data_IF_174847231340
#
_entry.id   IF_174847231340
#
_cell.length_a   1.000
_cell.length_b   1.000
_cell.length_c   1.000
_cell.angle_alpha   90.00
_cell.angle_beta   90.00
_cell.angle_gamma   90.00
#
_symmetry.space_group_name_H-M   'P 1'
#
loop_
_entity.id
_entity.type
_entity.pdbx_description
1 polymer ?
#
# COMPACT_ATOMS: atom_id res chain seq x y z
N UNK A 1 16.70 -26.55 -7.63
CA UNK A 1 15.63 -26.69 -8.59
C UNK A 1 14.78 -25.65 -8.38
N UNK A 2 14.99 -24.83 -9.74
CA UNK A 2 13.87 -23.45 -9.75
C UNK A 2 12.60 -24.48 -9.61
N UNK A 3 11.77 -23.77 -9.15
CA UNK A 3 10.25 -24.19 -8.89
C UNK A 3 9.76 -24.33 -10.40
N UNK A 4 9.11 -25.11 -11.14
CA UNK A 4 8.36 -25.76 -12.32
C UNK A 4 7.15 -24.51 -12.33
N UNK A 5 7.87 -23.62 -13.07
CA UNK A 5 7.12 -22.09 -13.14
C UNK A 5 5.37 -22.46 -14.10
N UNK A 6 5.15 -23.68 -14.26
CA UNK A 6 3.95 -24.18 -14.64
C UNK A 6 3.01 -24.23 -13.94
N UNK A 7 2.99 -24.24 -12.50
CA UNK A 7 2.53 -24.56 -11.32
C UNK A 7 2.72 -23.16 -10.29
N UNK A 8 2.98 -22.44 -10.70
CA UNK A 8 3.16 -20.50 -9.69
C UNK A 8 2.10 -20.46 -10.80
N UNK A 9 2.14 -20.31 -12.14
CA UNK A 9 1.61 -19.70 -12.83
C UNK A 9 0.33 -19.84 -12.64
N UNK A 10 -1.06 -19.24 -12.47
CA UNK A 10 -2.23 -19.76 -12.80
C UNK A 10 -1.95 -20.04 -14.13
N UNK A 11 -2.37 -20.52 -15.06
CA UNK A 11 -2.46 -21.27 -16.48
C UNK A 11 -2.47 -20.60 -17.58
N UNK A 12 -1.32 -19.50 -17.68
CA UNK A 12 -1.33 -18.48 -18.75
C UNK A 12 -0.61 -17.25 -18.62
N UNK A 13 0.65 -17.17 -18.32
CA UNK A 13 1.22 -15.77 -18.42
C UNK A 13 0.80 -14.90 -19.36
N UNK A 14 0.31 -15.13 -20.60
CA UNK A 14 -0.50 -14.74 -21.63
C UNK A 14 -2.12 -14.75 -21.44
N UNK A 15 -2.76 -15.14 -20.40
CA UNK A 15 -4.08 -15.13 -19.95
C UNK A 15 -4.81 -13.65 -19.53
N UNK A 16 -5.84 -13.33 -20.47
CA UNK A 16 -6.30 -11.95 -20.27
C UNK A 16 -6.38 -11.71 -18.59
N UNK A 17 -6.57 -12.46 -17.59
CA UNK A 17 -6.49 -12.52 -16.46
C UNK A 17 -5.03 -11.78 -16.18
N UNK A 18 -3.77 -12.54 -16.06
CA UNK A 18 -2.13 -11.53 -15.93
C UNK A 18 -2.38 -10.53 -16.51
N UNK A 19 -2.92 -10.21 -17.57
CA UNK A 19 -2.58 -8.80 -18.30
C UNK A 19 -3.32 -7.98 -17.47
N UNK A 20 -4.61 -7.92 -16.95
CA UNK A 20 -5.50 -7.39 -16.00
C UNK A 20 -4.87 -7.01 -14.90
N UNK A 21 -4.21 -7.74 -14.11
CA UNK A 21 -3.08 -7.70 -13.01
C UNK A 21 -1.87 -6.71 -13.04
N UNK A 22 -1.07 -6.76 -14.39
CA UNK A 22 0.05 -6.25 -14.84
C UNK A 22 -0.71 -4.76 -15.08
N UNK A 23 -1.79 -4.68 -15.52
CA UNK A 23 -2.54 -3.23 -15.98
C UNK A 23 -2.77 -2.53 -14.59
N UNK A 24 -3.77 -3.30 -13.94
CA UNK A 24 -3.72 -2.34 -12.56
C UNK A 24 -2.41 -2.10 -11.73
N UNK A 25 -1.35 -2.85 -11.82
CA UNK A 25 -0.26 -2.49 -11.13
C UNK A 25 0.33 -1.48 -12.02
N UNK A 26 0.67 -1.67 -13.14
CA UNK A 26 1.19 -0.62 -14.19
C UNK A 26 0.92 1.01 -13.88
N UNK A 27 -0.36 0.65 -13.60
CA UNK A 27 -1.52 2.03 -13.56
C UNK A 27 -1.22 3.05 -12.15
N UNK A 28 -1.03 1.68 -11.44
CA UNK A 28 -1.42 2.34 -9.93
C UNK A 28 -0.15 3.41 -9.73
N UNK A 29 1.05 2.13 -9.93
CA UNK A 29 2.66 2.86 -10.36
C UNK A 29 2.69 4.11 -10.75
N UNK A 30 2.47 3.94 -12.27
CA UNK A 30 1.95 5.42 -12.72
C UNK A 30 1.70 6.70 -12.42
N UNK A 31 0.62 6.22 -11.81
CA UNK A 31 -0.50 7.18 -11.19
C UNK A 31 0.64 7.75 -9.77
N UNK A 32 0.89 6.18 -8.85
CA UNK A 32 1.57 6.75 -7.85
C UNK A 32 3.07 7.65 -8.00
N UNK A 33 3.68 7.85 -9.31
CA UNK A 33 4.56 8.08 -9.52
C UNK A 33 4.55 9.92 -9.43
N UNK A 34 3.26 10.32 -10.24
CA UNK A 34 2.25 11.31 -10.86
C UNK A 34 2.46 12.14 -9.28
N UNK A 35 1.30 11.12 -8.70
CA UNK A 35 0.30 12.00 -7.52
C UNK A 35 1.26 11.96 -6.26
N UNK A 36 1.87 11.66 -6.33
CA UNK A 36 3.11 10.79 -4.92
C UNK A 36 2.33 10.40 -3.72
N UNK A 37 1.51 9.54 -3.96
CA UNK A 37 0.96 8.48 -3.08
C UNK A 37 -0.15 7.78 -3.53
N UNK A 38 -0.22 6.56 -3.66
CA UNK A 38 -1.47 5.96 -3.61
C UNK A 38 -1.38 4.49 -4.34
N UNK A 39 -0.43 3.69 -4.83
CA UNK A 39 -0.35 2.86 -5.56
C UNK A 39 -1.02 1.79 -4.28
N UNK A 40 -0.88 1.24 -3.40
CA UNK A 40 -2.21 0.18 -2.70
C UNK A 40 -3.30 0.78 -2.72
N UNK A 41 -3.85 2.44 -2.37
CA UNK A 41 -4.76 3.14 -2.19
C UNK A 41 -6.17 3.08 -3.51
N UNK A 42 -5.12 2.91 -4.65
CA UNK A 42 -5.92 2.76 -5.83
C UNK A 42 -5.71 1.04 -6.29
N UNK A 43 -4.69 0.29 -6.11
CA UNK A 43 -4.79 -1.01 -6.42
C UNK A 43 -5.83 -2.04 -5.86
N UNK A 44 -5.38 -1.89 -4.38
CA UNK A 44 -6.22 -2.59 -3.52
C UNK A 44 -7.62 -2.79 -3.19
N UNK A 45 -8.67 -1.49 -3.83
CA UNK A 45 -9.75 -1.90 -4.04
C UNK A 45 -10.51 -2.32 -5.25
N UNK A 46 -9.41 -2.39 -6.53
CA UNK A 46 -9.80 -2.87 -7.99
C UNK A 46 -9.27 -4.38 -7.40
N UNK A 47 -7.78 -4.66 -6.76
CA UNK A 47 -7.83 -6.03 -6.65
C UNK A 47 -8.22 -7.12 -6.03
N UNK A 48 -8.91 -6.43 -5.00
CA UNK A 48 -10.37 -7.38 -3.94
C UNK A 48 -11.56 -7.49 -4.66
N UNK A 49 -12.03 -7.05 -5.96
CA UNK A 49 -13.18 -7.25 -6.71
C UNK A 49 -12.84 -7.83 -7.72
N UNK A 50 -11.55 -8.18 -8.47
CA UNK A 50 -11.62 -8.26 -9.53
C UNK A 50 -9.93 -9.48 -9.03
N UNK A 51 -8.80 -9.04 -8.96
CA UNK A 51 -7.53 -10.32 -8.98
C UNK A 51 -7.57 -10.34 -7.01
N UNK A 52 -8.28 -11.16 -6.60
CA UNK A 52 -8.00 -10.83 -4.77
C UNK A 52 -7.02 -11.77 -4.81
N UNK A 53 -6.17 -12.22 -5.38
CA UNK A 53 -5.03 -13.14 -5.35
C UNK A 53 -3.47 -12.08 -5.29
N UNK A 54 -3.77 -10.84 -5.47
CA UNK A 54 -3.30 -9.58 -5.18
C UNK A 54 -2.95 -9.03 -4.18
N UNK A 55 -4.40 -9.39 -2.85
CA UNK A 55 -4.72 -8.43 -1.78
C UNK A 55 -4.32 -9.60 -0.57
N UNK A 56 -3.36 -9.40 0.71
CA UNK A 56 -2.92 -7.60 0.77
C UNK A 56 -1.03 -8.45 0.11
N UNK A 57 -0.90 -9.60 0.05
CA UNK A 57 0.60 -10.39 -0.14
C UNK A 57 1.39 -9.37 -1.48
N UNK A 58 0.72 -9.77 -2.85
CA UNK A 58 1.99 -9.47 -3.69
C UNK A 58 1.82 -7.72 -3.76
N UNK A 59 0.54 -6.99 -3.53
CA UNK A 59 0.68 -5.63 -3.71
C UNK A 59 1.65 -5.11 -1.89
N UNK A 60 1.32 -5.59 -1.39
CA UNK A 60 2.87 -5.55 -0.49
C UNK A 60 4.15 -5.82 -0.38
N UNK A 61 4.51 -6.86 -1.50
CA UNK A 61 5.71 -7.04 -2.05
C UNK A 61 6.34 -5.78 -2.85
N UNK A 62 5.36 -5.81 -4.25
CA UNK A 62 5.12 -4.16 -4.46
C UNK A 62 6.00 -2.97 -4.29
N UNK A 63 4.47 -2.48 -3.09
CA UNK A 63 4.56 -1.37 -2.61
C UNK A 63 5.76 -1.33 -1.39
N UNK A 64 6.49 -2.34 -1.04
CA UNK A 64 7.80 -2.48 -0.15
C UNK A 64 8.83 -2.02 -1.24
N UNK A 65 9.11 -2.66 -2.31
CA UNK A 65 9.72 -2.44 -3.34
C UNK A 65 9.87 -1.12 -3.49
N UNK A 66 8.56 -0.60 -3.94
CA UNK A 66 8.22 0.79 -4.57
C UNK A 66 8.83 1.83 -3.16
N UNK A 67 8.54 1.33 -2.15
CA UNK A 67 9.41 2.47 -0.72
C UNK A 67 10.62 2.92 -0.51
N UNK A 68 11.59 1.50 -1.11
CA UNK A 68 12.74 1.26 -1.10
C UNK A 68 13.17 2.59 -2.36
N UNK A 69 12.61 1.97 -3.22
CA UNK A 69 13.36 3.23 -4.43
C UNK A 69 12.76 4.45 -4.08
N UNK A 70 11.98 4.98 -3.40
CA UNK A 70 11.74 6.22 -2.20
C UNK A 70 12.84 6.52 -1.69
N UNK A 71 13.05 5.51 -0.91
CA UNK A 71 13.86 5.46 0.24
C UNK A 71 15.10 6.13 -0.09
N UNK A 72 16.15 5.17 -1.14
CA UNK A 72 17.21 5.34 -1.69
C UNK A 72 17.48 7.09 -2.03
N UNK A 73 16.75 7.27 -2.19
CA UNK A 73 16.63 8.77 -3.16
C UNK A 73 16.90 10.15 -2.19
N UNK A 74 16.43 9.42 -1.17
CA UNK A 74 16.70 10.88 0.09
C UNK A 74 17.13 10.46 1.45
N UNK A 75 17.68 9.19 1.02
CA UNK A 75 18.48 8.57 1.99
C UNK A 75 19.52 9.12 3.44
N UNK A 76 19.61 10.31 2.78
CA UNK A 76 20.62 11.36 3.78
C UNK A 76 20.03 12.42 4.44
N UNK A 77 18.72 12.04 3.98
CA UNK A 77 17.29 13.36 4.71
C UNK A 77 16.64 12.43 5.62
N UNK A 78 17.41 11.25 6.06
CA UNK A 78 16.46 10.11 7.22
C UNK A 78 16.44 10.55 8.36
N UNK A 79 15.39 10.96 9.07
CA UNK A 79 15.26 11.23 10.35
C UNK A 79 15.21 9.94 11.04
N UNK A 80 16.15 9.71 11.64
CA UNK A 80 16.18 8.13 12.60
C UNK A 80 15.31 8.62 13.89
N UNK A 81 15.33 9.22 14.70
CA UNK A 81 14.46 9.64 15.54
C UNK A 81 12.97 9.32 15.28
N UNK A 82 12.26 10.34 14.19
CA UNK A 82 11.08 10.41 14.11
C UNK A 82 10.87 8.47 13.18
N UNK A 83 11.88 8.03 12.77
CA UNK A 83 11.53 6.88 12.26
C UNK A 83 11.64 5.53 13.26
N UNK A 84 12.47 6.03 14.41
CA UNK A 84 12.26 4.61 15.71
C UNK A 84 11.22 4.62 15.89
N UNK A 85 10.22 5.86 16.55
CA UNK A 85 9.56 5.92 17.42
C UNK A 85 8.24 5.80 16.55
N UNK A 86 8.21 5.75 15.22
CA UNK A 86 7.07 5.36 14.51
C UNK A 86 7.34 4.28 13.99
N UNK A 87 8.42 3.33 13.72
CA UNK A 87 8.60 2.34 13.72
C UNK A 87 7.87 1.03 14.84
N UNK A 88 8.42 1.93 16.47
CA UNK A 88 7.52 0.95 17.20
C UNK A 88 6.48 0.82 17.09
N UNK A 89 5.52 1.98 16.71
CA UNK A 89 4.20 2.32 16.77
C UNK A 89 3.56 1.02 15.59
N UNK A 90 4.43 0.97 14.58
CA UNK A 90 4.18 0.28 13.70
C UNK A 90 4.43 -1.13 13.64
N UNK A 91 5.40 -1.36 14.35
CA UNK A 91 5.58 -3.05 14.86
C UNK A 91 3.90 -3.11 15.44
N UNK A 92 3.55 -2.65 16.42
CA UNK A 92 2.46 -3.12 17.45
C UNK A 92 1.17 -3.00 16.46
N UNK A 93 0.72 -2.05 15.39
CA UNK A 93 -0.12 -2.00 14.51
C UNK A 93 0.10 -3.18 13.66
N UNK A 94 1.02 -3.39 13.08
CA UNK A 94 1.35 -4.78 12.15
C UNK A 94 1.25 -6.11 12.60
N UNK A 95 1.19 -6.16 14.00
CA UNK A 95 0.81 -7.44 14.71
C UNK A 95 -0.13 -7.81 15.09
N UNK A 96 -0.96 -6.11 15.23
CA UNK A 96 -3.06 -5.94 15.30
C UNK A 96 -3.34 -6.25 14.37
N UNK A 97 -2.83 -5.53 13.18
CA UNK A 97 -3.32 -6.17 11.74
C UNK A 97 -3.16 -7.64 10.96
N UNK A 98 -1.93 -7.93 11.50
CA UNK A 98 -1.92 -9.51 11.15
C UNK A 98 -2.78 -10.28 12.18
N UNK A 99 -3.23 -10.37 13.17
CA UNK A 99 -4.28 -10.68 14.02
C UNK A 99 -5.40 -10.52 13.69
N UNK A 100 -5.70 -9.45 13.04
CA UNK A 100 -7.39 -8.91 12.61
C UNK A 100 -7.52 -9.60 11.59
N UNK A 101 -7.01 -10.06 10.45
CA UNK A 101 -7.01 -10.87 9.67
C UNK A 101 -7.56 -12.25 9.39
N UNK A 102 -6.41 -13.07 10.53
CA UNK A 102 -7.18 -14.25 10.96
C UNK A 102 -8.83 -14.89 11.17
N UNK A 103 -9.35 -13.36 11.75
CA UNK A 103 -10.43 -13.34 12.13
C UNK A 103 -11.53 -13.23 11.41
N UNK A 104 -11.56 -12.69 10.11
CA UNK A 104 -12.06 -12.33 9.18
C UNK A 104 -12.33 -13.08 8.25
N UNK A 105 -13.92 -13.35 7.77
CA UNK A 105 -14.34 -13.63 6.77
C UNK A 105 -13.91 -13.32 5.30
N UNK A 106 -13.79 -13.77 4.19
CA UNK A 106 -13.38 -12.88 3.03
C UNK A 106 -14.10 -11.99 2.40
N UNK A 107 -15.61 -12.13 2.82
CA UNK A 107 -16.78 -10.85 2.58
C UNK A 107 -16.23 -9.80 4.16
N UNK A 108 -15.72 -9.90 5.01
CA UNK A 108 -14.87 -8.83 6.33
C UNK A 108 -13.68 -8.63 5.81
N UNK A 109 -13.09 -9.20 5.29
CA UNK A 109 -12.13 -8.47 4.77
C UNK A 109 -11.79 -7.69 4.21
N UNK A 110 -12.91 -8.09 3.12
CA UNK A 110 -13.29 -6.56 1.83
C UNK A 110 -13.88 -5.66 2.75
N UNK A 111 -14.82 -5.88 3.63
CA UNK A 111 -15.22 -4.71 4.25
C UNK A 111 -14.21 -3.65 5.45
N UNK A 112 -13.43 -4.19 6.09
CA UNK A 112 -12.19 -4.30 6.25
C UNK A 112 -11.39 -3.39 5.83
N UNK A 113 -11.14 -3.80 4.88
CA UNK A 113 -9.98 -3.37 3.90
C UNK A 113 -10.87 -1.96 3.42
N UNK A 114 -11.86 -2.08 2.58
CA UNK A 114 -12.19 -1.08 2.10
C UNK A 114 -12.63 0.50 2.86
N UNK A 115 -13.18 0.04 4.14
CA UNK A 115 -13.37 1.03 5.47
C UNK A 115 -12.16 1.57 6.04
N UNK A 116 -11.04 0.79 6.12
CA UNK A 116 -9.75 1.39 6.25
C UNK A 116 -9.19 2.26 5.34
N UNK A 117 -9.29 1.71 3.84
CA UNK A 117 -9.33 3.15 3.08
C UNK A 117 -10.01 3.85 3.00
N UNK A 118 -11.14 4.25 2.63
CA UNK A 118 -12.01 5.57 3.68
C UNK A 118 -11.52 6.23 4.37
N UNK A 119 -11.13 5.35 5.79
CA UNK A 119 -10.67 6.20 6.63
C UNK A 119 -9.30 6.66 6.04
N UNK A 120 -8.62 6.34 5.49
CA UNK A 120 -6.69 6.65 4.55
C UNK A 120 -7.39 8.27 3.68
N UNK A 121 -8.75 8.08 2.70
CA UNK A 121 -9.31 8.94 2.27
C UNK A 121 -9.68 9.97 2.87
N UNK A 122 -10.38 10.04 3.94
CA UNK A 122 -10.93 11.27 5.06
C UNK A 122 -9.91 11.74 5.34
N UNK A 123 -8.57 10.57 6.03
CA UNK A 123 -8.01 11.77 6.85
C UNK A 123 -6.74 12.51 5.84
N UNK A 124 -6.93 12.00 4.23
CA UNK A 124 -5.92 12.95 3.36
C UNK A 124 -6.54 14.05 2.63
N UNK A 125 -7.93 14.24 2.95
CA UNK A 125 -8.49 15.32 2.46
C UNK A 125 -9.40 16.13 3.83
N UNK A 126 -9.19 15.67 5.27
CA UNK A 126 -9.54 16.72 6.38
C UNK A 126 -9.32 17.66 6.63
N UNK A 127 -7.23 17.84 6.01
CA UNK A 127 -6.82 19.18 6.46
C UNK A 127 -6.59 19.11 7.82
N UNK A 128 -7.06 17.80 8.51
CA UNK A 128 -6.50 17.78 10.30
C UNK A 128 -4.85 18.05 10.27
N UNK A 129 -4.55 18.77 10.91
CA UNK A 129 -3.09 19.61 11.47
C UNK A 129 -3.05 18.10 12.78
N UNK A 130 -1.75 17.71 13.12
CA UNK A 130 -1.30 17.21 14.14
C UNK A 130 -0.12 16.96 14.11
N UNK A 131 0.31 17.67 15.23
CA UNK A 131 1.63 18.25 15.64
C UNK A 131 2.64 16.40 15.70
N UNK A 132 3.93 16.58 15.24
CA UNK A 132 4.67 15.45 15.33
C UNK A 132 5.26 15.53 16.48
N UNK A 133 4.21 14.88 17.86
CA UNK A 133 5.16 14.65 19.07
C UNK A 133 5.33 13.11 19.47
N UNK A 134 6.14 12.52 20.28
CA UNK A 134 6.29 11.07 20.32
C UNK A 134 5.29 10.08 20.23
N UNK A 135 3.94 10.71 21.16
CA UNK A 135 2.63 9.84 21.37
C UNK A 135 2.10 9.67 19.79
N UNK A 136 1.72 10.94 19.30
CA UNK A 136 1.38 11.32 17.75
C UNK A 136 1.56 10.43 16.85
N UNK A 137 3.25 10.27 16.65
CA UNK A 137 4.27 9.12 15.95
C UNK A 137 3.89 8.35 15.96
N UNK A 138 3.69 7.40 17.88
CA UNK A 138 3.40 5.88 17.97
C UNK A 138 2.10 6.03 17.61
N UNK A 139 0.85 6.49 17.96
CA UNK A 139 -0.66 6.22 17.50
C UNK A 139 -0.41 6.55 15.69
N UNK A 140 0.41 7.74 15.08
CA UNK A 140 0.33 7.19 13.42
C UNK A 140 1.21 6.21 12.74
N UNK A 141 2.10 5.46 13.92
CA UNK A 141 2.77 4.13 13.91
C UNK A 141 1.85 3.00 13.43
N UNK A 142 1.17 3.02 14.97
CA UNK A 142 0.11 1.80 14.75
C UNK A 142 -0.75 1.76 14.11
N UNK A 143 -1.70 3.37 13.90
CA UNK A 143 -2.65 3.23 12.41
C UNK A 143 -2.15 2.47 11.07
N UNK A 144 -0.55 3.14 10.72
CA UNK A 144 -0.18 3.10 9.38
C UNK A 144 0.29 1.55 9.70
N UNK A 145 0.43 0.78 10.44
CA UNK A 145 0.50 -0.64 10.60
C UNK A 145 -0.47 -1.83 10.48
N UNK A 146 -1.59 -1.15 11.16
CA UNK A 146 -2.54 -1.86 10.99
C UNK A 146 -3.03 -1.46 9.67
N UNK A 147 -3.34 -0.48 8.99
CA UNK A 147 -3.69 -0.10 7.73
C UNK A 147 -3.15 -0.31 6.47
N UNK A 148 -1.13 -0.27 6.90
CA UNK A 148 -0.58 -1.03 5.73
C UNK A 148 -0.61 -2.56 5.29
N UNK A 149 -0.85 -3.25 6.94
CA UNK A 149 -1.07 -4.56 6.74
C UNK A 149 -2.13 -5.02 6.13
N UNK A 150 -3.36 -4.34 6.30
CA UNK A 150 -4.50 -4.83 5.51
C UNK A 150 -4.66 -4.63 4.16
N UNK A 151 -4.39 -3.12 3.50
CA UNK A 151 -4.76 -2.48 2.72
C UNK A 151 -3.58 -2.73 1.94
N UNK A 152 -2.45 -3.01 2.10
CA UNK A 152 -1.45 -2.78 1.78
C UNK A 152 -0.57 -1.13 1.50
N UNK A 153 -1.39 0.01 2.63
CA UNK A 153 -1.25 1.47 2.08
C UNK A 153 -1.30 1.64 4.30
N UNK A 154 0.02 2.32 4.19
CA UNK A 154 -0.53 2.76 5.56
C UNK A 154 0.19 4.07 5.68
N UNK A 155 -0.13 4.86 4.12
CA UNK A 155 0.53 6.47 3.72
C UNK A 155 -0.32 7.37 4.82
N UNK A 156 -1.29 7.20 4.69
CA UNK A 156 -2.78 8.71 5.45
C UNK A 156 -2.13 8.57 6.89
N UNK A 157 -2.15 8.09 7.56
CA UNK A 157 -1.90 8.14 9.35
C UNK A 157 -0.46 8.75 9.30
N UNK A 158 0.83 8.20 8.74
CA UNK A 158 1.64 8.85 8.62
C UNK A 158 2.09 10.41 7.95
N UNK A 159 1.24 10.89 7.09
CA UNK A 159 1.04 11.46 6.23
C UNK A 159 0.58 13.37 7.66
N UNK A 160 -0.64 12.70 7.65
CA UNK A 160 -0.97 13.77 8.65
C UNK A 160 -0.24 14.09 10.25
N UNK A 161 0.74 13.59 10.84
CA UNK A 161 1.54 13.70 11.66
C UNK A 161 2.77 14.31 10.94
N UNK A 162 3.15 14.12 9.63
CA UNK A 162 4.83 15.01 9.05
C UNK A 162 4.15 15.65 8.23
N UNK A 163 3.57 16.57 8.49
CA UNK A 163 2.79 17.68 7.19
C UNK A 163 3.57 18.36 7.26
N UNK A 164 4.66 19.17 8.33
CA UNK A 164 4.95 19.99 8.38
C UNK A 164 6.73 19.85 8.26
N UNK A 165 7.05 18.43 7.59
CA UNK A 165 8.06 18.35 7.64
C UNK A 165 8.88 18.42 6.34
N UNK A 166 10.17 18.82 6.33
CA UNK A 166 10.71 19.08 5.13
C UNK A 166 10.77 18.01 3.81
N UNK A 167 10.00 18.73 2.61
CA UNK A 167 9.86 17.32 1.19
C UNK A 167 10.58 16.07 1.94
N UNK A 168 11.63 16.78 1.16
CA UNK A 168 13.18 15.63 1.52
C UNK A 168 13.35 14.64 3.06
N UNK A 169 13.65 15.38 4.23
CA UNK A 169 12.80 14.54 5.00
C UNK A 169 11.82 13.79 5.45
N UNK A 170 10.73 14.09 4.57
CA UNK A 170 9.04 13.44 4.60
C UNK A 170 9.28 12.18 3.75
N UNK A 171 9.98 12.69 2.79
CA UNK A 171 10.07 11.00 1.74
C UNK A 171 11.14 10.25 2.02
N UNK A 172 12.74 10.35 2.86
CA UNK A 172 13.21 9.91 2.84
C UNK A 172 12.82 8.89 4.16
N UNK A 173 11.97 9.50 5.08
CA UNK A 173 11.87 8.90 6.51
C UNK A 173 10.92 8.34 6.60
N UNK A 174 9.83 8.88 5.41
CA UNK A 174 8.18 7.75 5.06
C UNK A 174 8.87 6.85 4.05
N UNK A 175 9.65 6.58 3.45
CA UNK A 175 9.99 5.61 2.30
C UNK A 175 11.01 4.49 3.10
N UNK A 176 11.60 4.55 4.21
CA UNK A 176 12.59 4.17 5.13
C UNK A 176 11.41 3.49 6.32
N UNK A 177 10.18 4.24 6.59
CA UNK A 177 9.47 3.31 7.47
C UNK A 177 8.48 2.59 6.87
N UNK A 178 8.15 2.84 5.61
CA UNK A 178 7.09 1.58 4.68
C UNK A 178 7.88 0.46 4.30
N UNK A 179 9.15 0.90 4.14
CA UNK A 179 10.32 -0.12 3.40
C UNK A 179 10.21 -1.15 4.86
N UNK A 180 10.89 -1.10 5.54
CA UNK A 180 11.11 -1.88 6.88
C UNK A 180 10.11 -2.23 7.70
N UNK A 181 9.11 -1.58 7.86
CA UNK A 181 7.40 -1.90 8.08
C UNK A 181 6.82 -2.55 6.86
N UNK A 182 6.98 -2.92 6.06
CA UNK A 182 6.30 -3.44 4.16
C UNK A 182 6.82 -4.92 4.44
N UNK A 183 8.57 -5.13 4.89
CA UNK A 183 9.20 -6.51 5.17
C UNK A 183 8.26 -6.90 6.19
N UNK A 184 8.45 -6.21 8.04
CA UNK A 184 8.06 -6.82 8.87
C UNK A 184 6.28 -7.51 8.51
N UNK A 185 5.65 -6.33 7.65
CA UNK A 185 4.23 -6.92 7.21
C UNK A 185 3.79 -7.82 6.17
N UNK A 186 5.09 -8.60 5.75
CA UNK A 186 4.89 -9.72 4.69
C UNK A 186 5.93 -10.93 5.90
N UNK A 187 6.30 -10.45 6.77
CA UNK A 187 6.62 -11.61 7.84
C UNK A 187 5.91 -11.89 8.30
N UNK A 188 5.39 -11.33 9.18
CA UNK A 188 4.05 -11.54 10.54
C UNK A 188 2.48 -12.01 9.55
N UNK A 189 2.31 -11.80 8.39
CA UNK A 189 1.66 -12.31 7.58
C UNK A 189 1.97 -13.61 7.17
N UNK A 190 2.80 -13.83 6.63
CA UNK A 190 3.61 -15.66 6.74
C UNK A 190 3.40 -16.25 7.80
N UNK A 191 3.83 -15.55 9.30
CA UNK A 191 3.84 -16.18 10.27
C UNK A 191 1.94 -16.17 10.65
N UNK A 192 1.07 -15.60 10.21
CA UNK A 192 -0.67 -16.27 10.45
C UNK A 192 -0.87 -17.06 9.34
N UNK A 193 0.04 -17.39 8.40
CA UNK A 193 -0.69 -18.10 7.83
C UNK A 193 -1.52 -17.23 6.10
N UNK A 194 -1.24 -16.03 5.83
CA UNK A 194 -2.01 -15.29 4.97
C UNK A 194 -0.93 -14.74 3.97
N UNK A 195 0.41 -15.21 3.86
CA UNK A 195 1.07 -14.81 2.73
C UNK A 195 1.62 -15.68 2.65
N UNK A 196 2.37 -16.31 1.24
CA UNK A 196 2.66 -17.75 0.92
C UNK A 196 3.84 -16.81 -0.09
N UNK A 197 4.60 -18.10 -0.63
CA UNK A 197 5.68 -18.55 -1.80
C UNK A 197 5.07 -18.37 -3.07
N UNK A 198 4.11 -18.62 -3.14
CA UNK A 198 3.14 -18.19 -4.69
C UNK A 198 2.48 -16.32 -4.76
N UNK A 199 2.45 -15.75 -3.44
CA UNK A 199 1.98 -14.82 -3.22
C UNK A 199 3.31 -14.16 -3.65
N UNK A 200 4.21 -14.29 -3.09
CA UNK A 200 5.78 -13.80 -3.32
C UNK A 200 5.99 -13.55 -4.40
N UNK A 201 6.18 -14.60 -5.60
CA UNK A 201 6.42 -14.81 -6.81
C UNK A 201 5.42 -13.91 -7.35
N UNK A 202 4.20 -14.29 -7.27
CA UNK A 202 2.89 -13.07 -8.06
C UNK A 202 3.36 -11.68 -8.12
N UNK A 203 3.98 -11.40 -6.37
CA UNK A 203 4.68 -9.98 -6.56
C UNK A 203 6.65 -9.71 -7.41
N UNK A 204 6.50 -10.80 -7.41
CA UNK A 204 8.11 -10.62 -8.30
C UNK A 204 7.54 -10.27 -9.55
N UNK A 205 6.69 -11.36 -10.31
CA UNK A 205 6.49 -11.56 -11.59
C UNK A 205 5.91 -10.34 -12.26
N UNK A 206 5.01 -9.44 -11.27
CA UNK A 206 4.74 -8.56 -11.28
C UNK A 206 5.33 -6.99 -11.59
N UNK A 207 6.91 -7.08 -10.63
CA UNK A 207 7.51 -6.52 -10.69
C UNK A 207 7.64 -5.42 -11.86
N UNK A 208 8.56 -5.94 -13.03
CA UNK A 208 8.52 -5.36 -13.88
C UNK A 208 8.06 -4.24 -14.24
N UNK A 209 6.51 -4.79 -14.65
CA UNK A 209 5.14 -3.02 -14.63
C UNK A 209 4.84 -2.58 -13.94
N UNK A 210 5.07 -2.94 -12.23
CA UNK A 210 5.55 -1.59 -11.35
C UNK A 210 6.39 -1.11 -12.12
N UNK A 211 7.80 -1.28 -12.01
CA UNK A 211 9.25 -0.05 -12.21
C UNK A 211 8.93 0.50 -13.56
N UNK A 212 8.28 -0.12 -14.78
CA UNK A 212 7.86 0.43 -16.15
C UNK A 212 7.14 1.69 -15.70
N UNK A 213 5.66 1.24 -14.72
CA UNK A 213 4.78 2.35 -14.62
C UNK A 213 5.64 3.50 -13.75
N UNK A 214 5.95 3.65 -12.81
CA UNK A 214 6.76 4.21 -12.18
C UNK A 214 8.07 5.07 -12.86
N UNK A 215 8.33 4.09 -13.81
CA UNK A 215 9.69 4.62 -14.69
C UNK A 215 9.24 5.92 -15.93
N UNK A 216 7.68 5.37 -16.35
CA UNK A 216 7.39 6.33 -17.26
C UNK A 216 7.14 7.77 -16.72
N UNK A 217 6.08 7.44 -15.48
CA UNK A 217 5.83 8.99 -14.40
C UNK A 217 6.51 9.78 -14.44
N UNK A 218 7.56 9.90 -14.36
CA UNK A 218 8.45 10.70 -14.40
C UNK A 218 8.76 11.96 -15.49
N UNK A 219 8.79 11.33 -16.74
CA UNK A 219 8.45 12.31 -18.05
C UNK A 219 7.17 12.69 -17.69
N UNK A 220 6.01 11.93 -17.59
CA UNK A 220 4.69 12.90 -17.29
C UNK A 220 4.52 13.59 -16.34
N UNK A 221 5.04 13.91 -15.02
CA UNK A 221 4.98 14.65 -14.21
C UNK A 221 4.74 16.20 -14.47
N UNK A 222 4.90 16.14 -15.76
CA UNK A 222 5.23 17.83 -16.55
C UNK A 222 4.07 17.89 -16.92
N UNK A 223 3.34 17.18 -17.50
CA UNK A 223 1.78 17.27 -18.03
C UNK A 223 0.44 17.19 -17.25
N UNK A 224 0.79 16.90 -15.60
CA UNK A 224 -0.03 16.34 -14.65
C UNK A 224 0.14 17.29 -13.49
N UNK A 225 -0.49 18.24 -12.73
CA UNK A 225 -0.49 19.12 -11.63
C UNK A 225 -0.76 17.76 -10.66
N UNK A 226 0.32 17.67 -9.36
CA UNK A 226 0.53 16.47 -8.63
C UNK A 226 -0.82 16.74 -7.88
N UNK A 227 -1.00 17.98 -7.47
CA UNK A 227 -2.36 18.19 -6.74
C UNK A 227 -3.84 17.75 -7.06
N UNK A 228 -3.96 17.55 -8.80
CA UNK A 228 -5.06 17.26 -9.57
C UNK A 228 -5.28 15.71 -8.89
N UNK A 229 -3.94 15.05 -9.71
CA UNK A 229 -3.58 14.08 -9.67
C UNK A 229 -3.69 13.02 -8.26
N UNK A 230 -3.69 13.53 -7.02
CA UNK A 230 -3.54 13.31 -5.44
C UNK A 230 -5.34 12.75 -5.34
N UNK A 231 -6.24 14.48 -5.79
CA UNK A 231 -7.40 14.25 -5.60
C UNK A 231 -8.50 13.34 -6.29
N UNK A 232 -7.91 13.15 -7.96
CA UNK A 232 -8.37 12.23 -8.70
C UNK A 232 -8.10 10.47 -8.32
N UNK A 233 -7.29 10.34 -7.59
CA UNK A 233 -6.77 9.01 -6.87
C UNK A 233 -7.43 8.36 -5.83
N UNK A 234 -7.64 9.90 -4.90
CA UNK A 234 -8.08 10.18 -3.56
C UNK A 234 -9.97 9.62 -3.85
N UNK A 235 -10.55 10.04 -5.19
CA UNK A 235 -11.44 9.97 -5.32
C UNK A 235 -11.97 8.85 -6.20
N UNK A 236 -11.21 8.31 -6.92
CA UNK A 236 -10.88 6.65 -7.15
C UNK A 236 -11.06 5.62 -6.12
N UNK A 237 -10.37 6.11 -5.11
CA UNK A 237 -10.13 4.86 -3.80
C UNK A 237 -11.51 4.83 -2.75
N UNK A 238 -11.87 6.18 -2.85
CA UNK A 238 -13.16 6.38 -2.45
C UNK A 238 -14.55 5.47 -2.96
N UNK A 239 -14.47 5.92 -4.25
CA UNK A 239 -15.20 5.22 -5.06
C UNK A 239 -15.14 3.65 -5.21
N UNK A 240 -14.12 3.21 -5.32
CA UNK A 240 -14.51 1.85 -5.18
C UNK A 240 -13.96 0.96 -3.65
N UNK A 241 -13.88 1.73 -2.92
CA UNK A 241 -14.10 0.97 -1.63
C UNK A 241 -15.36 1.08 -0.95
N UNK A 242 -16.22 2.55 -1.52
CA UNK A 242 -18.09 2.40 -1.84
C UNK A 242 -18.26 1.71 -1.99
N UNK A 243 -17.76 1.09 -4.00
CA UNK A 243 -18.71 -0.13 -4.00
C UNK A 243 -18.28 -1.23 -3.70
N UNK A 244 -17.24 -1.64 -3.06
CA UNK A 244 -17.06 -2.70 -1.92
C UNK A 244 -18.09 -2.91 -1.20
N UNK A 245 -18.51 -1.66 -0.42
CA UNK A 245 -19.51 -1.76 0.55
C UNK A 245 -20.84 -2.24 0.16
N UNK A 246 -21.09 -1.59 -0.93
CA UNK A 246 -22.28 -1.65 -1.33
C UNK A 246 -22.58 -3.23 -2.07
N UNK A 247 -21.56 -3.63 -2.22
CA UNK A 247 -21.48 -5.05 -2.87
C UNK A 247 -21.65 -6.15 -1.54
N UNK A 248 -21.02 -5.69 -0.25
CA UNK A 248 -20.85 -6.23 0.66
C UNK A 248 -22.45 -6.22 1.31
N UNK A 249 -22.83 -5.35 1.03
CA UNK A 249 -24.00 -5.15 2.01
C UNK A 249 -25.42 -5.65 1.11
N UNK A 250 -25.27 -6.07 -0.05
CA UNK A 250 -25.98 -6.52 -0.94
C UNK A 250 -26.10 -8.55 -1.36
N UNK A 251 -24.99 -8.93 -0.64
CA UNK A 251 -24.80 -10.19 -0.59
C UNK A 251 -24.48 -10.92 0.44
N UNK A 252 -25.13 -9.99 1.82
CA UNK A 252 -24.82 -10.64 3.47
C UNK A 252 -26.32 -10.42 3.56
#
# INVERSE_FOLDING_TARGET
>A
MLPDFATILPQGLLSQHFAGMAAVVFSAALTQGIGGIGFAMVSAPISVLVFPELVPGPLLVLGTALALLGAVRDFRDINWRSFGIIMGGRIVGTIAGAVIITLLSATLFSVVLASLILVGVVLSISGWKVDANPPNLVAAGAASGIMGTITSSGAAPYAIVMQRVAPAELRGTMGSVFFAGGFFSLAMLAVVGHFDRNQFWLGFILFPFMILGFAISTPLTRFFSREVMRHFLLGLAAAGSIGILIRAALMG
#
